data_IF_025429771447
#
_entry.id   IF_025429771447
#
_cell.length_a   1.000
_cell.length_b   1.000
_cell.length_c   1.000
_cell.angle_alpha   90.00
_cell.angle_beta   90.00
_cell.angle_gamma   90.00
#
_symmetry.space_group_name_H-M   'P 1'
#
loop_
_entity.id
_entity.type
_entity.pdbx_description
1 polymer ?
#
# COMPACT_ATOMS: atom_id res chain seq x y z
N UNK A 1 -14.79 -17.97 39.12
CA UNK A 1 -14.66 -19.83 40.17
C UNK A 1 -13.45 -20.13 40.36
N UNK A 2 -12.77 -20.41 41.83
CA UNK A 2 -11.70 -21.18 41.89
C UNK A 2 -11.86 -22.77 42.68
N UNK A 3 -11.85 -23.88 41.91
CA UNK A 3 -11.78 -25.20 42.55
C UNK A 3 -10.00 -25.59 43.00
N UNK A 4 -9.96 -25.33 44.61
CA UNK A 4 -8.80 -25.95 44.88
C UNK A 4 -9.21 -27.43 45.53
N UNK A 5 -8.37 -28.21 45.18
CA UNK A 5 -8.11 -29.39 45.65
C UNK A 5 -6.98 -29.88 46.63
N UNK A 6 -6.93 -29.84 47.98
CA UNK A 6 -5.98 -29.61 48.93
C UNK A 6 -6.00 -31.12 49.30
N UNK A 7 -4.75 -31.97 49.13
CA UNK A 7 -4.68 -33.22 49.80
C UNK A 7 -3.45 -32.82 51.29
N UNK A 8 -4.35 -33.30 52.10
CA UNK A 8 -3.10 -33.45 53.50
C UNK A 8 -2.72 -34.93 53.82
N UNK A 9 -1.40 -35.52 53.45
CA UNK A 9 -0.76 -36.62 53.82
C UNK A 9 -0.55 -36.80 54.91
N UNK A 10 -1.35 -37.07 56.13
CA UNK A 10 -0.94 -37.37 57.41
C UNK A 10 -0.76 -39.14 57.66
N UNK A 11 0.50 -39.39 57.75
CA UNK A 11 0.85 -40.54 58.02
C UNK A 11 1.04 -41.30 58.92
N UNK A 12 -0.42 -41.66 59.41
CA UNK A 12 -0.61 -42.94 60.08
C UNK A 12 -2.02 -43.76 59.42
N UNK A 13 -1.82 -45.12 59.32
CA UNK A 13 -2.51 -46.37 58.76
C UNK A 13 -4.08 -46.39 59.51
N UNK A 14 -4.78 -46.08 58.72
CA UNK A 14 -6.35 -45.88 59.13
C UNK A 14 -7.12 -44.93 59.30
N UNK A 15 -7.15 -43.67 58.77
CA UNK A 15 -8.27 -42.64 58.55
C UNK A 15 -8.05 -41.89 57.07
N UNK A 16 -8.80 -42.55 55.97
CA UNK A 16 -9.29 -42.01 55.28
C UNK A 16 -9.70 -40.73 55.03
N UNK A 17 -9.55 -39.38 55.58
CA UNK A 17 -10.36 -38.26 55.38
C UNK A 17 -9.83 -37.17 54.22
N UNK A 18 -10.23 -37.73 53.33
CA UNK A 18 -9.99 -37.06 52.52
C UNK A 18 -10.81 -35.41 52.44
N UNK A 19 -11.19 -34.83 52.94
CA UNK A 19 -11.77 -33.56 52.67
C UNK A 19 -11.40 -32.54 51.32
N UNK A 20 -12.54 -32.72 50.66
CA UNK A 20 -13.09 -32.31 49.47
C UNK A 20 -13.56 -30.84 49.61
N UNK A 21 -13.53 -30.15 49.16
CA UNK A 21 -14.30 -29.07 49.43
C UNK A 21 -14.58 -27.48 47.92
N UNK A 22 -15.86 -27.73 47.81
CA UNK A 22 -15.83 -26.70 46.47
C UNK A 22 -16.21 -25.63 47.17
N UNK A 23 -15.85 -24.20 46.40
CA UNK A 23 -15.97 -23.11 46.89
C UNK A 23 -16.48 -22.08 45.95
N UNK A 24 -17.62 -21.56 45.79
CA UNK A 24 -17.53 -20.18 45.18
C UNK A 24 -17.49 -18.92 45.91
N UNK A 25 -16.44 -18.29 45.78
CA UNK A 25 -16.32 -16.79 46.14
C UNK A 25 -16.68 -15.80 45.24
N UNK A 26 -17.44 -14.92 45.87
CA UNK A 26 -18.29 -14.03 45.41
C UNK A 26 -18.07 -12.47 46.22
N UNK A 27 -16.50 -12.07 45.30
CA UNK A 27 -16.90 -10.69 46.23
C UNK A 27 -17.17 -9.82 45.44
N UNK A 28 -17.74 -8.79 46.57
CA UNK A 28 -18.53 -7.66 45.60
C UNK A 28 -17.89 -5.80 46.86
N UNK A 29 -17.52 -5.25 45.99
CA UNK A 29 -17.46 -3.81 46.45
C UNK A 29 -18.08 -3.17 46.93
N UNK A 30 -18.85 -3.01 47.94
CA UNK A 30 -19.97 -2.30 48.27
C UNK A 30 -19.82 -0.93 48.76
N UNK A 31 -18.71 -0.44 49.37
CA UNK A 31 -18.42 0.87 49.01
C UNK A 31 -16.85 1.47 48.64
N UNK A 32 -16.49 1.97 47.67
CA UNK A 32 -15.32 2.05 47.44
C UNK A 32 -14.76 3.44 46.69
N UNK A 33 -15.34 4.41 47.66
CA UNK A 33 -15.05 5.83 47.69
C UNK A 33 -14.86 6.46 46.44
N UNK A 34 -15.66 6.34 45.09
CA UNK A 34 -15.93 7.12 44.10
C UNK A 34 -14.26 6.20 42.61
N UNK A 35 -14.04 5.03 43.08
CA UNK A 35 -12.91 4.76 42.80
C UNK A 35 -13.68 4.18 41.30
N UNK A 36 -14.61 3.39 41.73
CA UNK A 36 -15.73 2.56 40.05
C UNK A 36 -15.90 4.40 39.70
N UNK A 37 -16.76 4.89 39.60
CA UNK A 37 -17.09 6.12 38.83
C UNK A 37 -16.01 6.76 38.25
N UNK A 38 -14.66 6.92 38.90
CA UNK A 38 -13.58 7.75 38.15
C UNK A 38 -13.17 6.56 37.11
N UNK A 39 -12.96 5.08 37.55
CA UNK A 39 -12.65 4.19 36.02
C UNK A 39 -14.00 4.36 34.97
N UNK A 40 -15.05 4.74 35.40
CA UNK A 40 -16.35 5.23 34.14
C UNK A 40 -15.86 5.72 33.54
N UNK A 41 -15.35 7.43 34.09
CA UNK A 41 -15.13 8.48 33.58
C UNK A 41 -14.07 8.46 32.36
N UNK A 42 -13.21 7.69 33.15
CA UNK A 42 -11.55 7.36 32.22
C UNK A 42 -11.82 6.74 31.33
N UNK A 43 -13.01 5.60 31.22
CA UNK A 43 -13.61 4.59 29.98
C UNK A 43 -14.18 5.50 29.06
N UNK A 44 -14.91 6.64 29.44
CA UNK A 44 -15.86 7.36 29.05
C UNK A 44 -14.76 8.27 27.92
N UNK A 45 -13.76 8.78 28.65
CA UNK A 45 -12.55 9.68 27.96
C UNK A 45 -11.92 8.93 26.93
N UNK A 46 -11.54 7.57 26.97
CA UNK A 46 -10.62 6.51 26.41
C UNK A 46 -11.53 6.81 25.34
N UNK A 47 -12.93 6.33 25.26
CA UNK A 47 -13.73 5.78 24.21
C UNK A 47 -14.32 7.36 23.20
N UNK A 48 -14.05 8.50 23.45
CA UNK A 48 -14.16 10.00 22.79
C UNK A 48 -12.84 10.13 22.17
N UNK A 49 -11.48 9.65 22.73
CA UNK A 49 -10.08 9.74 22.39
C UNK A 49 -10.05 8.57 21.26
N UNK A 50 -10.72 7.48 21.20
CA UNK A 50 -10.54 6.52 20.09
C UNK A 50 -11.77 6.77 19.07
N UNK A 51 -12.78 7.76 19.09
CA UNK A 51 -13.61 7.97 18.12
C UNK A 51 -12.64 9.22 17.58
N UNK A 52 -11.85 10.52 18.04
CA UNK A 52 -11.49 11.20 17.79
C UNK A 52 -10.16 11.08 16.61
N UNK A 53 -9.87 9.89 17.33
CA UNK A 53 -8.43 9.23 16.41
C UNK A 53 -8.81 8.39 14.85
N UNK A 54 -10.33 7.86 15.24
CA UNK A 54 -10.57 7.05 14.50
C UNK A 54 -11.48 8.17 13.16
N UNK A 55 -11.81 9.29 13.18
CA UNK A 55 -12.19 10.43 12.98
C UNK A 55 -10.33 10.87 11.77
N UNK A 56 -9.44 11.37 12.88
CA UNK A 56 -8.40 11.87 12.25
C UNK A 56 -7.85 10.96 11.21
N UNK A 57 -7.95 9.79 11.69
CA UNK A 57 -7.43 8.27 10.64
C UNK A 57 -8.27 8.84 9.02
N UNK A 58 -9.42 8.72 9.06
CA UNK A 58 -10.67 8.53 8.18
C UNK A 58 -10.00 9.22 7.44
N UNK A 59 -9.85 11.27 7.96
CA UNK A 59 -9.52 12.56 7.48
C UNK A 59 -8.37 12.18 6.83
N UNK A 60 -7.43 11.27 7.18
CA UNK A 60 -5.70 11.20 6.84
C UNK A 60 -5.75 10.41 5.86
N UNK A 61 -6.56 9.45 5.55
CA UNK A 61 -6.65 8.13 4.70
C UNK A 61 -7.67 8.98 3.50
N UNK A 62 -8.39 10.17 3.54
CA UNK A 62 -8.91 10.89 2.66
C UNK A 62 -7.87 11.67 1.78
N UNK A 63 -7.49 12.17 2.58
CA UNK A 63 -6.15 13.27 2.20
C UNK A 63 -5.35 12.46 1.32
N UNK A 64 -4.90 11.37 1.96
CA UNK A 64 -3.96 10.58 1.06
C UNK A 64 -3.93 10.09 -0.35
N UNK A 65 -5.71 9.71 -0.34
CA UNK A 65 -5.90 9.33 -1.69
C UNK A 65 -5.94 10.38 -2.72
N UNK A 66 -6.68 11.27 -1.83
CA UNK A 66 -6.36 12.60 -2.89
C UNK A 66 -5.55 13.24 -3.28
N UNK A 67 -4.71 13.10 -2.66
CA UNK A 67 -2.87 13.57 -2.84
C UNK A 67 -2.55 12.74 -3.52
N UNK A 68 -2.31 11.24 -3.76
CA UNK A 68 -2.10 10.34 -4.69
C UNK A 68 -2.68 10.36 -6.15
N UNK A 69 -3.83 10.78 -6.39
CA UNK A 69 -4.81 11.01 -7.27
C UNK A 69 -4.49 12.36 -8.27
N UNK A 70 -4.25 13.05 -7.25
CA UNK A 70 -3.78 14.95 -7.81
C UNK A 70 -2.53 14.54 -8.86
N UNK A 71 -1.47 13.40 -8.03
CA UNK A 71 0.11 13.27 -8.22
C UNK A 71 -0.31 12.04 -9.83
N UNK A 72 -1.03 11.35 -9.61
CA UNK A 72 -1.22 10.73 -10.97
C UNK A 72 -1.57 11.09 -12.09
N UNK A 73 -2.53 12.41 -12.30
CA UNK A 73 -3.01 13.35 -13.06
C UNK A 73 -1.81 14.19 -13.38
N UNK A 74 -0.96 14.80 -12.29
CA UNK A 74 0.66 15.72 -12.75
C UNK A 74 0.91 14.73 -13.73
N UNK A 75 1.41 13.32 -13.52
CA UNK A 75 2.44 12.54 -13.77
C UNK A 75 1.72 12.22 -15.58
N UNK A 76 0.35 11.97 -15.38
CA UNK A 76 -0.43 11.61 -16.72
C UNK A 76 0.15 12.79 -18.02
N UNK A 77 -0.42 13.99 -17.25
CA UNK A 77 0.16 15.54 -18.12
C UNK A 77 1.55 15.51 -18.41
N UNK A 78 2.28 15.12 -17.62
CA UNK A 78 3.60 15.10 -17.65
C UNK A 78 4.15 14.31 -19.04
N UNK A 79 3.66 13.23 -18.93
CA UNK A 79 3.84 11.96 -20.17
C UNK A 79 3.40 13.26 -21.40
N UNK A 80 2.25 13.82 -21.70
CA UNK A 80 2.36 14.37 -22.97
C UNK A 80 2.97 15.41 -23.19
N UNK A 81 3.49 16.15 -22.24
CA UNK A 81 4.37 17.30 -22.22
C UNK A 81 5.72 16.90 -22.82
N UNK A 82 6.37 16.06 -22.01
CA UNK A 82 7.54 15.28 -22.33
C UNK A 82 7.45 14.62 -23.70
N UNK A 83 6.60 13.81 -23.99
CA UNK A 83 6.11 13.83 -25.85
C UNK A 83 6.64 14.30 -26.74
N UNK A 84 6.11 15.64 -26.47
CA UNK A 84 5.71 16.55 -27.29
C UNK A 84 7.33 17.42 -27.41
N UNK A 85 7.72 17.80 -26.61
CA UNK A 85 9.43 17.72 -26.39
C UNK A 85 10.52 17.12 -27.24
N UNK A 86 10.32 15.69 -26.74
CA UNK A 86 11.04 14.75 -27.31
C UNK A 86 10.73 15.05 -29.08
N UNK A 87 9.78 14.78 -29.75
CA UNK A 87 9.09 15.44 -30.73
C UNK A 87 9.71 16.95 -31.60
N UNK A 88 9.92 17.57 -30.64
CA UNK A 88 10.37 19.30 -30.99
C UNK A 88 12.23 18.76 -30.78
N UNK A 89 12.80 18.28 -29.94
CA UNK A 89 13.78 18.36 -29.97
C UNK A 89 14.71 16.85 -31.25
N UNK A 90 13.47 15.73 -31.86
CA UNK A 90 13.84 15.41 -32.71
C UNK A 90 13.97 15.95 -34.22
N UNK A 91 13.02 17.10 -34.16
CA UNK A 91 13.16 17.76 -35.36
C UNK A 91 14.19 18.68 -35.06
N UNK A 92 14.34 19.19 -33.77
CA UNK A 92 15.55 20.38 -33.95
C UNK A 92 16.93 20.03 -34.76
N UNK A 93 17.10 18.23 -34.31
CA UNK A 93 18.09 17.79 -34.20
C UNK A 93 18.13 17.52 -35.83
N UNK A 94 17.67 17.00 -36.58
CA UNK A 94 17.43 16.88 -37.79
C UNK A 94 17.77 18.11 -38.47
N UNK A 95 16.96 19.60 -38.60
CA UNK A 95 17.19 20.52 -38.82
C UNK A 95 18.72 21.11 -38.78
N UNK A 96 19.45 20.78 -37.48
CA UNK A 96 20.91 20.74 -37.61
C UNK A 96 22.01 20.00 -38.28
N UNK A 97 21.06 19.18 -38.55
CA UNK A 97 22.09 17.79 -39.83
C UNK A 97 21.50 17.84 -40.83
N UNK A 98 20.52 18.59 -40.99
CA UNK A 98 20.79 19.59 -42.58
C UNK A 98 21.44 20.77 -43.04
N UNK A 99 21.61 21.56 -41.79
CA UNK A 99 22.15 22.73 -41.80
C UNK A 99 23.85 22.36 -42.07
N UNK A 100 24.35 21.35 -41.65
CA UNK A 100 25.43 21.15 -41.60
C UNK A 100 26.11 20.41 -43.02
N UNK A 101 24.78 19.31 -43.00
CA UNK A 101 25.42 18.74 -44.73
C UNK A 101 25.00 19.92 -45.64
N UNK A 102 24.45 21.12 -45.42
CA UNK A 102 24.25 22.30 -46.57
C UNK A 102 25.44 23.06 -46.71
N UNK A 103 26.54 22.93 -45.35
CA UNK A 103 27.78 23.64 -45.27
C UNK A 103 27.08 24.95 -44.48
N UNK A 104 25.82 25.29 -43.98
CA UNK A 104 25.25 26.38 -42.96
C UNK A 104 25.43 26.20 -41.58
N UNK A 105 25.48 25.07 -41.41
CA UNK A 105 25.92 24.87 -39.88
C UNK A 105 26.78 24.40 -39.03
N UNK A 106 27.48 24.30 -38.05
CA UNK A 106 28.11 23.90 -37.68
C UNK A 106 28.71 22.35 -36.99
N UNK A 107 29.64 21.79 -36.66
CA UNK A 107 29.32 20.35 -36.21
C UNK A 107 28.77 20.49 -34.65
N UNK A 108 29.34 21.28 -33.67
CA UNK A 108 28.49 21.77 -32.78
C UNK A 108 27.16 22.27 -32.46
N UNK A 109 26.67 22.13 -33.36
CA UNK A 109 24.97 22.68 -33.48
C UNK A 109 24.42 21.19 -33.67
N UNK A 110 24.85 20.44 -34.07
CA UNK A 110 24.29 18.75 -34.28
C UNK A 110 24.53 18.15 -33.26
N UNK A 111 25.84 18.71 -32.63
CA UNK A 111 26.28 17.52 -30.86
C UNK A 111 24.97 18.47 -30.41
N UNK A 112 25.08 19.84 -30.15
CA UNK A 112 24.27 20.50 -29.15
C UNK A 112 22.58 19.84 -29.65
N UNK A 113 21.93 19.67 -30.39
CA UNK A 113 20.84 18.93 -30.58
C UNK A 113 20.83 17.66 -30.26
N UNK A 114 21.77 16.91 -30.39
CA UNK A 114 21.51 15.75 -29.84
C UNK A 114 21.75 15.48 -28.77
N UNK A 115 22.46 16.23 -28.20
CA UNK A 115 22.06 15.86 -26.22
C UNK A 115 20.88 17.03 -25.93
N UNK A 116 20.04 17.58 -26.17
CA UNK A 116 18.94 18.01 -26.08
C UNK A 116 18.27 16.96 -26.23
N UNK A 117 17.96 16.35 -27.90
CA UNK A 117 16.92 15.12 -27.95
C UNK A 117 17.46 13.80 -26.61
N UNK A 118 18.77 13.36 -26.63
CA UNK A 118 19.23 12.82 -25.52
C UNK A 118 18.51 12.99 -24.35
N UNK A 119 18.61 14.26 -23.97
CA UNK A 119 18.01 14.45 -22.77
C UNK A 119 16.67 14.79 -22.52
N UNK A 120 15.84 15.08 -23.64
CA UNK A 120 14.42 14.64 -23.84
C UNK A 120 14.09 13.33 -23.97
N UNK A 121 14.45 12.53 -23.81
CA UNK A 121 14.13 10.98 -24.19
C UNK A 121 14.49 10.65 -22.84
N UNK A 122 15.21 10.95 -22.01
CA UNK A 122 15.69 10.71 -20.23
C UNK A 122 14.78 10.94 -19.92
N UNK A 123 14.07 12.52 -20.23
CA UNK A 123 12.83 13.04 -19.37
C UNK A 123 11.56 12.70 -19.32
N UNK A 124 11.12 11.97 -20.76
CA UNK A 124 10.28 11.47 -21.56
C UNK A 124 10.22 9.86 -20.41
N UNK A 125 11.45 9.09 -20.76
CA UNK A 125 11.11 8.25 -20.00
C UNK A 125 11.41 7.64 -18.33
N UNK A 126 11.73 9.25 -17.66
CA UNK A 126 11.43 9.40 -16.25
C UNK A 126 9.95 9.11 -15.98
N UNK A 127 9.39 10.48 -16.58
CA UNK A 127 7.79 10.84 -17.07
C UNK A 127 6.73 9.63 -16.92
N UNK A 128 7.41 8.39 -17.61
CA UNK A 128 6.63 6.93 -17.98
C UNK A 128 7.03 6.46 -16.55
N UNK A 129 7.54 6.22 -16.22
CA UNK A 129 7.96 5.87 -14.69
C UNK A 129 7.86 6.23 -13.05
N UNK A 130 7.97 7.64 -13.15
CA UNK A 130 6.80 8.53 -12.28
C UNK A 130 5.58 8.09 -12.67
N UNK A 131 5.08 8.26 -13.64
CA UNK A 131 3.26 7.63 -13.97
C UNK A 131 3.28 6.24 -13.17
N UNK A 132 3.53 5.43 -13.29
CA UNK A 132 4.17 3.81 -13.09
C UNK A 132 4.09 4.29 -11.17
N UNK A 133 5.16 4.89 -11.01
CA UNK A 133 5.07 4.66 -9.41
C UNK A 133 3.94 5.41 -8.58
N UNK A 134 3.43 7.01 -9.47
CA UNK A 134 2.38 7.46 -8.75
C UNK A 134 1.14 6.44 -9.32
N UNK A 135 0.62 5.56 -10.03
CA UNK A 135 -0.24 4.92 -9.93
C UNK A 135 -0.37 3.78 -8.94
N UNK A 136 0.99 3.04 -8.53
CA UNK A 136 1.26 2.40 -7.13
C UNK A 136 0.90 2.88 -6.24
N UNK A 137 1.07 3.60 -5.89
CA UNK A 137 1.07 4.96 -4.46
C UNK A 137 -0.83 5.16 -4.56
N UNK A 138 -1.57 5.52 -5.48
CA UNK A 138 -2.76 5.26 -5.68
C UNK A 138 -3.37 3.97 -4.80
N UNK A 139 -2.93 3.06 -5.98
CA UNK A 139 -3.31 1.51 -5.64
C UNK A 139 -3.14 1.20 -3.96
N UNK A 140 -1.79 1.45 -3.73
CA UNK A 140 -1.60 1.36 -2.37
C UNK A 140 -2.71 2.17 -1.62
N UNK A 141 -2.64 3.57 -1.53
CA UNK A 141 -3.65 4.58 -0.77
C UNK A 141 -5.01 3.88 -0.53
N UNK A 142 -5.53 3.38 -1.49
CA UNK A 142 -7.04 2.76 -1.88
C UNK A 142 -7.11 1.37 -1.21
N UNK A 143 -5.54 0.66 -1.07
CA UNK A 143 -5.80 -0.57 -0.50
C UNK A 143 -6.13 -1.80 -1.57
N UNK A 144 -5.85 -1.38 -2.79
CA UNK A 144 -5.63 -2.61 -3.63
C UNK A 144 -4.69 -3.58 -3.52
N UNK A 145 -4.77 -4.87 -3.00
CA UNK A 145 -3.58 -5.97 -3.11
C UNK A 145 -3.20 -5.55 -4.14
N UNK A 146 -1.74 -5.11 -4.31
CA UNK A 146 -0.64 -5.42 -5.05
C UNK A 146 -0.79 -6.86 -5.93
N UNK A 147 -1.33 -7.15 -7.16
CA UNK A 147 -0.84 -7.91 -7.57
C UNK A 147 0.23 -8.21 -8.39
N UNK A 148 1.11 -8.62 -7.93
CA UNK A 148 2.47 -9.08 -7.93
C UNK A 148 2.92 -9.39 -9.43
N UNK A 149 3.46 -8.89 -9.69
CA UNK A 149 3.51 -8.77 -11.77
C UNK A 149 4.20 -9.97 -12.03
N UNK A 150 4.54 -10.79 -11.19
CA UNK A 150 4.86 -12.12 -11.47
C UNK A 150 3.74 -13.15 -11.53
N UNK A 151 2.90 -12.79 -10.27
CA UNK A 151 1.18 -13.69 -10.48
C UNK A 151 0.62 -13.37 -11.58
N UNK A 152 0.65 -12.05 -12.17
CA UNK A 152 -0.27 -11.44 -12.86
C UNK A 152 0.49 -12.33 -14.23
N UNK A 153 1.71 -11.97 -14.78
CA UNK A 153 2.00 -12.78 -16.21
C UNK A 153 1.83 -14.60 -16.26
N UNK A 154 2.01 -15.12 -14.99
CA UNK A 154 1.18 -16.63 -14.82
C UNK A 154 0.38 -16.59 -14.96
N UNK A 155 -1.10 -16.19 -14.48
CA UNK A 155 -2.15 -16.15 -14.44
C UNK A 155 -2.94 -15.71 -15.94
N UNK A 156 -1.95 -14.42 -16.74
CA UNK A 156 -2.08 -14.21 -17.90
C UNK A 156 -1.83 -15.68 -18.82
N UNK A 157 -0.52 -16.01 -18.84
CA UNK A 157 0.07 -16.90 -19.85
C UNK A 157 -0.87 -18.50 -19.39
N UNK A 158 -1.26 -18.63 -18.10
CA UNK A 158 -3.26 -19.52 -17.67
C UNK A 158 -3.73 -19.56 -18.44
N UNK A 159 -4.45 -18.24 -18.55
CA UNK A 159 -5.48 -18.45 -19.46
C UNK A 159 -5.07 -17.93 -20.84
N UNK A 160 -3.95 -17.63 -21.45
CA UNK A 160 -3.82 -17.88 -22.58
C UNK A 160 -3.36 -19.57 -22.85
N UNK A 161 -2.88 -20.19 -21.86
CA UNK A 161 -3.03 -21.63 -22.48
C UNK A 161 -3.92 -22.41 -22.27
N UNK A 162 -4.94 -22.07 -21.57
CA UNK A 162 -6.16 -22.04 -21.56
C UNK A 162 -7.28 -21.96 -22.75
N UNK A 163 -6.99 -21.19 -23.24
CA UNK A 163 -7.47 -20.84 -24.33
C UNK A 163 -7.83 -21.39 -25.79
N UNK A 164 -6.04 -21.93 -25.56
CA UNK A 164 -5.60 -22.44 -26.95
C UNK A 164 -6.09 -23.57 -26.87
N UNK A 165 -6.10 -24.43 -25.55
CA UNK A 165 -6.79 -25.77 -25.70
C UNK A 165 -8.25 -26.22 -25.74
N UNK A 166 -8.92 -24.95 -25.25
CA UNK A 166 -10.27 -25.02 -25.75
C UNK A 166 -10.62 -24.68 -27.04
N UNK A 167 -9.51 -24.37 -28.03
CA UNK A 167 -10.07 -23.98 -29.43
C UNK A 167 -9.61 -24.97 -30.13
N UNK A 168 -8.31 -26.26 -29.61
CA UNK A 168 -7.91 -26.88 -30.08
C UNK A 168 -9.01 -28.38 -30.26
N UNK A 169 -10.06 -28.66 -28.71
CA UNK A 169 -10.88 -29.29 -28.49
C UNK A 169 -12.03 -29.10 -29.51
N UNK A 170 -12.25 -27.42 -29.99
CA UNK A 170 -13.79 -27.21 -30.82
C UNK A 170 -13.18 -27.57 -31.86
N UNK A 171 -11.78 -28.09 -32.46
CA UNK A 171 -11.69 -28.21 -34.17
C UNK A 171 -11.49 -29.74 -34.36
N UNK A 172 -11.93 -30.30 -33.39
CA UNK A 172 -11.94 -32.04 -33.81
C UNK A 172 -13.31 -32.82 -33.42
#
# INVERSE_FOLDING_TARGET
>A
ASATQQWSDSSWPGDDNGKWGVGVNVSMNVFDTGVTLSKIHGAEADLKKAEETYRNTVDSVNLDVRSNYLGLREAEKRISTTKLAVEQADEDYRIAQLRYMSGVGTNTDVLDAQVALTQAKTNYTKALYDYNTSKTALETSIGVPMENPVTAVKVQAAKTAEAAKTTEEAAK
#
